data_IF_816463298067
#
_entry.id   IF_816463298067
#
_cell.length_a   1.000
_cell.length_b   1.000
_cell.length_c   1.000
_cell.angle_alpha   90.00
_cell.angle_beta   90.00
_cell.angle_gamma   90.00
#
_symmetry.space_group_name_H-M   'P 1'
#
loop_
_entity.id
_entity.type
_entity.pdbx_description
1 polymer ?
#
# COMPACT_ATOMS: atom_id res chain seq x y z
N UNK A 1 10.42 -6.50 14.13
CA UNK A 1 10.26 -6.61 15.47
C UNK A 1 8.92 -6.57 16.11
N UNK A 2 8.42 -7.07 16.92
CA UNK A 2 6.60 -7.42 17.22
C UNK A 2 6.65 -5.76 17.99
N UNK A 3 6.23 -5.03 17.66
CA UNK A 3 5.51 -3.79 18.73
C UNK A 3 4.24 -3.22 18.32
N UNK A 4 3.43 -3.30 19.81
CA UNK A 4 2.16 -2.78 19.75
C UNK A 4 2.49 -1.47 19.88
N UNK A 5 0.90 -0.98 19.23
CA UNK A 5 0.95 0.56 19.17
C UNK A 5 0.29 1.33 20.27
N UNK A 6 0.22 1.99 21.43
CA UNK A 6 0.44 2.89 22.10
C UNK A 6 -1.21 4.13 21.68
N UNK A 7 -1.40 3.86 20.52
CA UNK A 7 -2.78 4.84 20.36
C UNK A 7 -3.99 3.86 20.48
N UNK A 8 -4.69 4.60 20.96
CA UNK A 8 -6.01 4.25 20.72
C UNK A 8 -7.10 4.49 19.54
N UNK A 9 -7.63 3.04 19.54
CA UNK A 9 -8.18 3.04 18.26
C UNK A 9 -9.69 3.88 18.26
N UNK A 10 -10.24 3.82 19.32
CA UNK A 10 -11.48 4.71 19.69
C UNK A 10 -11.31 6.23 19.58
N UNK A 11 -10.05 6.77 19.42
CA UNK A 11 -10.13 8.07 18.89
C UNK A 11 -9.46 8.24 17.80
N UNK A 12 -9.54 7.53 16.88
CA UNK A 12 -9.21 7.82 15.50
C UNK A 12 -10.38 8.82 15.09
N UNK A 13 -9.62 9.74 13.93
CA UNK A 13 -10.91 10.34 13.51
C UNK A 13 -11.89 9.93 12.30
N UNK A 14 -11.10 8.79 11.50
CA UNK A 14 -11.79 8.20 11.05
C UNK A 14 -11.40 6.92 10.89
N UNK A 15 -12.46 5.84 11.14
CA UNK A 15 -12.85 4.04 11.14
C UNK A 15 -13.32 3.91 9.99
N UNK A 16 -13.04 2.87 8.84
CA UNK A 16 -13.43 2.35 7.76
C UNK A 16 -13.11 1.12 7.87
N UNK A 17 -13.92 0.14 8.14
CA UNK A 17 -13.88 -1.18 7.51
C UNK A 17 -14.00 -1.43 5.74
N UNK A 18 -12.93 -2.67 5.23
CA UNK A 18 -12.69 -2.35 3.58
C UNK A 18 -13.42 -3.88 3.26
N UNK A 19 -14.01 -4.09 2.92
CA UNK A 19 -15.06 -5.49 2.37
C UNK A 19 -13.73 -6.12 1.83
N UNK A 20 -13.53 -7.47 1.75
CA UNK A 20 -12.66 -8.47 0.66
C UNK A 20 -12.42 -8.08 -0.46
N UNK A 21 -11.70 -7.70 -1.35
CA UNK A 21 -11.19 -7.67 -2.57
C UNK A 21 -12.00 -5.73 -2.94
N UNK A 22 -11.99 -4.80 -1.78
CA UNK A 22 -12.28 -3.46 -2.44
C UNK A 22 -10.84 -2.67 -1.80
N UNK A 23 -11.26 -1.26 -2.33
CA UNK A 23 -10.09 -0.47 -1.70
C UNK A 23 -10.25 0.65 -1.11
N UNK A 24 -9.42 1.35 -0.58
CA UNK A 24 -9.37 2.32 0.17
C UNK A 24 -8.39 3.47 -0.53
N UNK A 25 -8.77 4.78 -0.71
CA UNK A 25 -8.06 5.99 -0.90
C UNK A 25 -7.75 6.88 -0.02
N UNK A 26 -7.43 7.45 0.03
CA UNK A 26 -7.48 9.32 1.65
C UNK A 26 -6.00 9.55 1.05
N UNK A 27 -5.86 10.85 1.51
CA UNK A 27 -4.83 11.78 1.68
C UNK A 27 -4.57 11.79 3.58
N UNK A 28 -3.46 11.36 3.84
CA UNK A 28 -2.96 11.24 5.20
C UNK A 28 -1.78 12.66 4.95
N UNK A 29 -1.92 13.48 6.11
CA UNK A 29 -1.50 14.65 6.28
C UNK A 29 -0.50 14.69 7.14
N UNK A 30 1.02 15.33 6.86
CA UNK A 30 2.16 15.33 7.50
C UNK A 30 1.71 14.85 9.30
N UNK A 31 2.09 14.04 10.01
CA UNK A 31 1.90 13.65 11.42
C UNK A 31 0.84 12.64 11.65
N UNK A 32 0.00 12.61 10.70
CA UNK A 32 -1.12 11.56 11.13
C UNK A 32 -0.44 10.11 11.06
N UNK A 33 -1.27 9.44 11.63
CA UNK A 33 -1.17 7.97 11.49
C UNK A 33 -2.27 7.15 10.84
N UNK A 34 -1.76 6.59 10.37
CA UNK A 34 -2.41 5.52 10.03
C UNK A 34 -2.32 3.83 10.51
N UNK A 35 -3.53 3.40 10.71
CA UNK A 35 -3.27 1.91 11.30
C UNK A 35 -3.90 0.82 10.57
N UNK A 36 -3.48 0.29 9.87
CA UNK A 36 -4.09 -0.97 9.21
C UNK A 36 -4.55 -2.93 10.24
N UNK A 37 -5.75 -2.88 10.33
CA UNK A 37 -5.51 -4.37 11.07
C UNK A 37 -6.29 -5.34 10.35
N UNK A 38 -5.86 -6.49 10.56
CA UNK A 38 -7.23 -7.76 9.93
C UNK A 38 -7.41 -8.14 11.13
N UNK A 39 -9.02 -7.87 10.36
CA UNK A 39 -9.85 -8.19 11.71
C UNK A 39 -10.54 -9.71 11.60
N UNK A 40 -10.28 -10.06 10.63
CA UNK A 40 -11.01 -11.78 10.63
C UNK A 40 -9.46 -12.66 10.79
N UNK A 41 -8.33 -11.96 10.60
CA UNK A 41 -7.11 -13.02 10.00
C UNK A 41 -6.72 -13.11 8.70
N UNK A 42 -5.69 -13.77 8.08
CA UNK A 42 -4.56 -14.33 7.15
C UNK A 42 -5.46 -13.13 5.87
N UNK A 43 -5.51 -12.16 5.66
CA UNK A 43 -6.07 -11.22 4.76
C UNK A 43 -4.24 -10.31 4.91
N UNK A 44 -4.33 -10.17 3.87
CA UNK A 44 -3.16 -9.71 2.89
C UNK A 44 -3.78 -7.70 2.25
N UNK A 45 -3.27 -7.01 2.52
CA UNK A 45 -3.48 -5.73 1.85
C UNK A 45 -2.29 -5.20 1.00
N UNK A 46 -2.24 -5.07 -0.13
CA UNK A 46 -1.41 -4.56 -1.18
C UNK A 46 -1.79 -3.00 -1.15
N UNK A 47 -0.39 -2.18 -0.68
CA UNK A 47 -0.39 -0.81 -0.07
C UNK A 47 0.33 0.34 -1.20
N UNK A 48 -0.20 1.10 -1.46
CA UNK A 48 0.36 2.37 -2.25
C UNK A 48 0.71 3.78 -1.64
N UNK A 49 1.88 4.20 -1.71
CA UNK A 49 2.01 5.49 -0.85
C UNK A 49 2.71 6.77 -2.06
N UNK A 50 1.65 7.44 -1.67
CA UNK A 50 2.47 8.80 -2.94
C UNK A 50 1.81 10.18 -2.67
N UNK A 51 3.11 11.28 -2.84
CA UNK A 51 3.16 12.53 -2.39
C UNK A 51 1.89 12.90 -2.87
N UNK A 52 0.72 13.43 -1.42
CA UNK A 52 -0.30 14.21 -1.85
C UNK A 52 -0.64 15.08 -2.86
N UNK A 53 0.81 15.67 -2.82
CA UNK A 53 0.74 17.23 -3.63
C UNK A 53 1.70 16.90 -4.75
N UNK A 54 1.99 15.63 -4.93
CA UNK A 54 2.66 15.46 -6.52
C UNK A 54 3.08 13.65 -6.59
N UNK A 55 2.03 12.97 -7.24
CA UNK A 55 1.73 11.53 -7.59
C UNK A 55 3.21 10.99 -8.33
N UNK A 56 3.64 11.89 -9.23
CA UNK A 56 4.73 11.09 -9.67
C UNK A 56 6.51 10.97 -8.27
N UNK A 57 6.05 11.49 -7.19
CA UNK A 57 7.09 11.50 -6.20
C UNK A 57 6.09 9.83 -5.53
N UNK A 58 6.33 8.67 -5.51
CA UNK A 58 6.25 7.37 -4.79
C UNK A 58 6.94 6.71 -4.01
N UNK A 59 5.80 5.43 -3.26
CA UNK A 59 6.90 4.99 -2.38
C UNK A 59 7.76 3.66 -3.46
N UNK A 60 9.47 3.83 -3.14
CA UNK A 60 10.38 3.30 -3.38
C UNK A 60 10.90 2.43 -2.78
N UNK A 61 10.28 0.57 -3.09
CA UNK A 61 11.28 0.04 -2.51
C UNK A 61 12.81 -0.18 -2.62
N UNK A 62 13.48 0.45 -3.60
CA UNK A 62 14.84 0.17 -4.39
C UNK A 62 15.41 1.12 -3.48
N UNK A 63 14.68 2.28 -3.18
CA UNK A 63 15.37 3.37 -2.34
C UNK A 63 15.39 2.91 -1.26
N UNK A 64 14.47 2.45 -0.39
CA UNK A 64 13.90 2.04 0.92
C UNK A 64 15.49 0.37 0.94
N UNK A 65 15.50 -0.32 -0.02
CA UNK A 65 16.54 -1.38 0.42
C UNK A 65 18.21 -0.84 0.28
N UNK A 66 18.13 0.64 -0.39
CA UNK A 66 19.66 1.08 -0.52
C UNK A 66 19.55 1.86 0.99
N UNK A 67 18.44 2.17 1.63
CA UNK A 67 18.93 3.14 2.85
C UNK A 67 18.96 1.55 4.21
N UNK A 68 18.20 0.75 3.83
CA UNK A 68 18.40 -0.01 5.18
C UNK A 68 18.77 -1.80 5.20
N UNK A 69 19.19 -1.92 4.40
CA UNK A 69 19.36 -3.36 3.50
C UNK A 69 18.82 -4.59 3.89
N UNK A 70 17.66 -4.12 4.41
CA UNK A 70 16.68 -5.60 4.65
C UNK A 70 15.37 -5.43 3.46
N UNK A 71 14.98 -6.28 3.35
CA UNK A 71 13.72 -6.95 2.44
C UNK A 71 12.61 -6.61 2.95
N UNK A 72 12.42 -7.01 4.29
CA UNK A 72 11.52 -6.80 5.10
C UNK A 72 11.00 -5.65 5.58
N UNK A 73 9.71 -5.05 6.05
CA UNK A 73 9.69 -3.75 6.95
C UNK A 73 9.31 -4.44 7.74
N UNK A 74 9.42 -3.49 9.35
CA UNK A 74 8.89 -3.73 10.15
C UNK A 74 8.97 -2.06 11.31
N UNK A 75 8.23 -2.33 12.53
CA UNK A 75 8.00 -1.33 13.53
C UNK A 75 10.08 -0.58 13.37
N UNK A 76 10.20 0.59 13.15
CA UNK A 76 11.35 1.42 13.11
C UNK A 76 11.69 1.59 11.63
N UNK A 77 11.04 0.65 10.45
CA UNK A 77 11.35 0.87 9.51
C UNK A 77 10.84 2.31 8.73
N UNK A 78 11.80 3.04 7.48
CA UNK A 78 11.30 4.32 7.13
C UNK A 78 11.13 4.10 5.53
N UNK A 79 10.25 4.04 5.18
CA UNK A 79 9.44 4.19 3.82
C UNK A 79 9.92 5.23 2.91
N UNK A 80 10.77 5.19 2.21
CA UNK A 80 11.56 5.91 0.76
C UNK A 80 10.82 6.44 -0.39
N UNK A 81 10.80 7.54 -0.60
CA UNK A 81 10.19 7.74 -2.23
C UNK A 81 10.81 7.27 -3.28
N UNK A 82 10.49 7.28 -4.48
CA UNK A 82 11.34 7.41 -5.73
C UNK A 82 12.79 8.25 -5.81
N UNK A 83 12.35 9.38 -5.02
CA UNK A 83 13.16 10.70 -4.72
C UNK A 83 14.58 10.53 -3.25
N UNK A 84 14.54 9.48 -2.95
CA UNK A 84 14.78 9.33 -1.65
C UNK A 84 14.97 10.24 -0.28
N UNK A 85 13.62 10.35 -0.31
CA UNK A 85 12.49 11.28 0.68
C UNK A 85 11.87 9.98 1.81
N UNK A 86 12.41 10.21 3.09
CA UNK A 86 11.26 9.62 3.64
C UNK A 86 10.08 10.39 4.11
N UNK A 87 8.91 8.81 3.62
CA UNK A 87 7.67 9.11 3.52
C UNK A 87 6.54 8.96 4.70
N UNK A 88 7.22 7.72 4.92
CA UNK A 88 6.27 6.67 6.29
C UNK A 88 7.41 6.45 7.42
N UNK A 89 7.19 6.25 8.37
CA UNK A 89 8.33 5.23 9.78
C UNK A 89 6.97 4.33 9.91
N UNK A 90 6.91 3.36 10.11
CA UNK A 90 6.59 2.12 10.70
C UNK A 90 6.20 2.07 12.36
N UNK A 91 5.59 3.14 12.76
CA UNK A 91 5.88 3.12 14.62
C UNK A 91 5.57 1.97 15.30
N UNK A 92 4.52 1.17 14.70
CA UNK A 92 4.06 -0.35 15.49
C UNK A 92 4.31 -1.28 14.46
N UNK A 93 4.18 -2.86 14.41
CA UNK A 93 4.11 -3.77 13.80
C UNK A 93 3.70 -4.94 14.39
N UNK A 94 2.62 -5.59 14.40
CA UNK A 94 2.38 -6.85 15.17
C UNK A 94 2.21 -8.59 14.43
N UNK A 95 2.87 -7.90 13.18
CA UNK A 95 2.85 -9.24 11.63
C UNK A 95 4.05 -9.57 11.96
N UNK A 96 5.36 -8.38 11.96
CA UNK A 96 6.49 -8.79 12.17
C UNK A 96 7.17 -9.17 10.90
N UNK A 97 5.97 -9.33 9.61
CA UNK A 97 7.08 -9.87 7.90
C UNK A 97 6.18 -8.88 7.32
N UNK A 98 6.27 -8.28 6.58
CA UNK A 98 5.60 -7.45 5.34
C UNK A 98 6.62 -7.76 4.45
N UNK A 99 6.14 -7.92 3.09
CA UNK A 99 6.93 -8.29 1.95
C UNK A 99 6.85 -6.75 1.31
N UNK A 100 7.76 -6.31 0.73
CA UNK A 100 7.97 -5.09 -0.27
C UNK A 100 8.56 -5.62 -1.92
N UNK A 101 8.96 -6.89 -1.92
CA UNK A 101 9.37 -7.60 -3.53
C UNK A 101 8.09 -7.87 -4.67
N UNK A 102 7.38 -8.45 -3.71
CA UNK A 102 6.10 -8.71 -4.31
C UNK A 102 5.20 -8.06 -4.82
N UNK A 103 5.08 -7.52 -6.71
CA UNK A 103 3.99 -6.53 -7.17
C UNK A 103 2.94 -7.14 -6.77
N UNK A 104 1.77 -6.43 -7.16
CA UNK A 104 0.30 -6.23 -6.68
C UNK A 104 0.20 -7.57 -7.72
N UNK A 105 -1.22 -7.98 -6.79
CA UNK A 105 -1.61 -9.34 -8.16
C UNK A 105 -2.38 -8.93 -9.11
N UNK A 106 -2.26 -9.35 -9.90
CA UNK A 106 -3.33 -8.88 -11.74
C UNK A 106 -3.96 -10.21 -12.06
N UNK A 107 -4.99 -9.66 -12.84
CA UNK A 107 -5.98 -10.91 -13.82
C UNK A 107 -4.88 -11.97 -14.73
N UNK A 108 -3.77 -11.12 -15.03
CA UNK A 108 -2.66 -11.93 -15.65
C UNK A 108 -1.68 -12.62 -14.60
N UNK A 109 -1.36 -12.15 -13.75
CA UNK A 109 -0.19 -12.90 -12.92
C UNK A 109 -1.19 -14.25 -12.20
N UNK A 110 -2.58 -14.20 -11.64
CA UNK A 110 -3.61 -15.35 -11.10
C UNK A 110 -3.92 -16.33 -12.27
N UNK A 111 -3.83 -15.93 -13.44
CA UNK A 111 -4.19 -17.30 -14.50
C UNK A 111 -2.74 -17.70 -15.13
N UNK A 112 -1.61 -17.12 -14.56
CA UNK A 112 -0.59 -18.00 -14.90
C UNK A 112 0.01 -18.83 -13.39
N UNK A 113 -0.30 -18.39 -12.40
CA UNK A 113 -0.12 -18.96 -10.97
C UNK A 113 -0.65 -20.19 -10.30
N UNK A 114 -2.25 -19.78 -10.88
CA UNK A 114 -3.34 -20.76 -10.40
C UNK A 114 -4.06 -21.23 -11.83
N UNK A 115 -4.86 -20.91 -12.24
CA UNK A 115 -5.40 -21.46 -13.37
C UNK A 115 -5.67 -20.66 -14.56
N UNK A 116 -6.30 -20.24 -15.50
CA UNK A 116 -6.76 -19.62 -16.99
C UNK A 116 -8.18 -18.79 -16.16
N UNK A 117 -9.08 -20.12 -15.62
CA UNK A 117 -10.34 -19.74 -15.14
C UNK A 117 -10.39 -18.70 -14.06
N UNK A 118 -9.15 -18.14 -13.43
CA UNK A 118 -9.05 -17.47 -12.50
C UNK A 118 -9.21 -15.79 -12.74
N UNK A 119 -8.91 -15.93 -14.02
CA UNK A 119 -9.33 -14.36 -14.71
C UNK A 119 -10.27 -13.43 -14.42
N UNK A 120 -11.74 -14.08 -13.97
CA UNK A 120 -12.17 -13.50 -13.29
C UNK A 120 -12.41 -13.33 -11.54
N UNK A 121 -11.31 -13.68 -11.19
CA UNK A 121 -10.81 -13.49 -9.30
C UNK A 121 -10.20 -12.20 -9.14
N UNK A 122 -10.56 -11.69 -8.01
CA UNK A 122 -10.09 -10.02 -7.75
C UNK A 122 -8.57 -9.83 -8.09
N UNK A 123 -8.22 -9.04 -8.17
CA UNK A 123 -6.64 -8.42 -8.22
C UNK A 123 -6.36 -6.84 -7.67
N UNK A 124 -5.80 -6.60 -6.82
CA UNK A 124 -5.22 -5.57 -6.18
C UNK A 124 -5.30 -4.45 -7.57
N UNK A 125 -4.68 -4.73 -8.34
CA UNK A 125 -3.95 -3.99 -9.32
C UNK A 125 -5.64 -3.48 -9.91
N UNK A 126 -7.08 -4.35 -10.00
CA UNK A 126 -8.39 -3.90 -10.60
C UNK A 126 -8.68 -2.94 -9.94
N UNK A 127 -8.39 -3.72 -8.28
CA UNK A 127 -9.15 -2.58 -7.37
C UNK A 127 -8.58 -0.82 -7.36
N UNK A 128 -7.03 -0.72 -7.59
CA UNK A 128 -6.31 0.37 -7.72
C UNK A 128 -7.06 1.39 -9.09
N UNK A 129 -7.37 0.45 -10.02
CA UNK A 129 -7.35 0.81 -11.43
C UNK A 129 -9.09 1.57 -11.05
N UNK A 130 -9.82 0.84 -10.57
CA UNK A 130 -11.06 1.36 -10.12
C UNK A 130 -10.90 2.47 -9.36
N UNK A 131 -10.02 2.54 -8.31
CA UNK A 131 -9.39 3.98 -7.32
C UNK A 131 -9.34 5.14 -7.80
N UNK A 132 -8.31 4.86 -8.74
CA UNK A 132 -7.75 6.11 -9.77
C UNK A 132 -9.30 6.67 -10.30
N UNK A 133 -10.05 6.00 -10.65
CA UNK A 133 -11.41 6.58 -11.87
C UNK A 133 -11.74 7.04 -11.18
N UNK A 134 -12.24 6.42 -9.82
CA UNK A 134 -13.15 7.21 -9.16
C UNK A 134 -12.94 8.51 -8.37
N UNK A 135 -11.39 8.72 -8.22
CA UNK A 135 -10.46 9.53 -7.74
C UNK A 135 -10.15 10.59 -8.26
N UNK A 136 -10.05 11.28 -9.70
CA UNK A 136 -9.39 11.94 -10.62
C UNK A 136 -8.69 13.07 -9.84
N UNK A 137 -9.39 13.41 -8.49
CA UNK A 137 -8.58 14.70 -8.11
C UNK A 137 -7.44 14.56 -7.19
N UNK A 138 -7.68 12.76 -6.84
CA UNK A 138 -6.26 12.54 -6.56
C UNK A 138 -5.04 12.49 -7.15
N UNK A 139 -4.90 12.78 -8.59
CA UNK A 139 -3.75 12.80 -9.42
C UNK A 139 -2.73 11.82 -9.92
N UNK A 140 -3.26 10.52 -9.46
CA UNK A 140 -2.81 9.42 -9.12
C UNK A 140 -3.03 8.46 -10.62
N UNK A 141 -4.11 9.44 -11.56
CA UNK A 141 -4.51 8.34 -12.69
C UNK A 141 -3.58 8.72 -13.64
N UNK A 142 -2.47 10.21 -13.65
CA UNK A 142 -1.89 10.29 -14.89
C UNK A 142 -0.61 9.68 -14.82
N UNK A 143 -0.47 8.76 -14.06
CA UNK A 143 0.28 7.44 -14.15
C UNK A 143 -0.12 6.86 -15.13
N UNK A 144 -1.21 6.52 -15.82
CA UNK A 144 -1.62 5.92 -16.98
C UNK A 144 -1.08 6.49 -18.44
N UNK A 145 -0.13 7.77 -18.69
CA UNK A 145 0.69 8.09 -19.78
C UNK A 145 1.63 7.30 -19.95
N UNK A 146 2.46 6.50 -18.83
CA UNK A 146 4.01 6.11 -19.52
C UNK A 146 3.96 4.82 -20.10
N UNK A 147 2.84 3.98 -19.98
CA UNK A 147 2.83 2.81 -20.24
C UNK A 147 2.61 2.56 -21.90
N UNK A 148 2.42 3.11 -22.50
CA UNK A 148 2.02 2.85 -23.79
C UNK A 148 2.70 3.36 -25.17
N UNK A 149 4.23 3.21 -24.54
CA UNK A 149 5.61 3.23 -25.46
C UNK A 149 6.80 1.87 -25.43
#
# INVERSE_FOLDING_TARGET
MIKESERNPAQARLQQQIDAGDYWLQRIAAGETLRITDLEGNQAADTLFFNADDTAERYSMSEMLRGQHNVFITAGSVLRSSLDRPMLTITADTCGRHDTLCGACSCESNTVRYDLEKRHMHSCRDSWMLAVAAHPESGADALRYHAQH
#
